data_IF_452203281174
#
_entry.id   IF_452203281174
#
_cell.length_a   1.000
_cell.length_b   1.000
_cell.length_c   1.000
_cell.angle_alpha   90.00
_cell.angle_beta   90.00
_cell.angle_gamma   90.00
#
_symmetry.space_group_name_H-M   'P 1'
#
loop_
_entity.id
_entity.type
_entity.pdbx_description
1 polymer ?
#
# COMPACT_ATOMS: atom_id res chain seq x y z
N UNK A 1 -9.48 -39.19 -22.54
CA UNK A 1 -10.11 -39.71 -21.35
C UNK A 1 -9.28 -39.63 -19.51
N UNK A 2 -8.03 -39.78 -19.90
CA UNK A 2 -7.29 -38.77 -18.98
C UNK A 2 -7.84 -37.29 -18.23
N UNK A 3 -7.76 -36.83 -18.98
CA UNK A 3 -8.33 -35.18 -18.73
C UNK A 3 -9.93 -35.02 -18.09
N UNK A 4 -10.36 -36.06 -18.69
CA UNK A 4 -11.84 -35.50 -17.68
C UNK A 4 -11.69 -36.79 -16.35
N UNK A 5 -11.20 -37.08 -16.27
CA UNK A 5 -11.20 -37.65 -14.60
C UNK A 5 -10.15 -36.73 -13.49
N UNK A 6 -9.34 -36.01 -14.25
CA UNK A 6 -8.67 -34.92 -13.65
C UNK A 6 -9.55 -34.04 -13.38
N UNK A 7 -9.93 -33.62 -14.26
CA UNK A 7 -11.01 -32.35 -14.33
C UNK A 7 -12.27 -32.43 -13.09
N UNK A 8 -13.01 -33.77 -13.25
CA UNK A 8 -13.88 -34.23 -12.48
C UNK A 8 -13.24 -33.91 -10.83
N UNK A 9 -11.88 -34.42 -10.41
CA UNK A 9 -11.65 -34.36 -9.15
C UNK A 9 -11.23 -33.34 -8.71
N UNK A 10 -10.34 -32.15 -9.86
CA UNK A 10 -10.16 -30.25 -9.08
C UNK A 10 -11.65 -29.83 -10.03
N UNK A 11 -12.41 -30.30 -9.90
CA UNK A 11 -14.21 -29.53 -9.90
C UNK A 11 -14.47 -29.74 -8.08
N UNK A 12 -13.78 -31.02 -7.39
CA UNK A 12 -14.27 -30.91 -5.78
C UNK A 12 -13.43 -30.41 -4.93
N UNK A 13 -12.57 -29.44 -5.61
CA UNK A 13 -11.19 -28.78 -4.62
C UNK A 13 -11.99 -27.75 -4.26
N UNK A 14 -12.04 -27.05 -3.32
CA UNK A 14 -12.36 -25.66 -2.59
C UNK A 14 -11.09 -24.76 -2.86
N UNK A 15 -10.95 -24.40 -3.79
CA UNK A 15 -10.05 -23.38 -4.36
C UNK A 15 -9.67 -21.72 -3.84
N UNK A 16 -8.94 -21.26 -2.98
CA UNK A 16 -9.21 -20.24 -2.42
C UNK A 16 -7.99 -18.89 -3.54
N UNK A 17 -8.44 -17.98 -3.91
CA UNK A 17 -7.83 -17.13 -4.51
C UNK A 17 -6.55 -16.60 -3.74
N UNK A 18 -6.76 -17.17 -2.75
CA UNK A 18 -6.09 -16.14 -0.85
C UNK A 18 -4.76 -17.27 -1.54
N UNK A 19 -3.33 -16.91 -1.24
CA UNK A 19 -2.06 -17.82 -1.01
C UNK A 19 -2.32 -18.69 0.01
N UNK A 20 -1.64 -19.89 0.04
CA UNK A 20 -1.72 -20.89 1.39
C UNK A 20 -0.29 -21.11 1.20
N UNK A 21 0.21 -21.51 2.65
CA UNK A 21 1.73 -21.89 2.89
C UNK A 21 1.46 -23.00 3.86
N UNK A 22 1.42 -24.38 2.60
CA UNK A 22 1.16 -25.41 3.57
C UNK A 22 2.00 -26.70 2.55
N UNK A 23 1.63 -27.82 3.58
CA UNK A 23 1.92 -29.15 2.56
C UNK A 23 0.89 -29.63 1.45
N UNK A 24 1.70 -30.43 0.49
CA UNK A 24 0.76 -30.98 -0.34
C UNK A 24 -0.48 -32.24 -0.18
N UNK A 25 -1.47 -32.66 -0.56
CA UNK A 25 -1.91 -33.19 -0.85
C UNK A 25 -2.54 -34.07 -1.53
N UNK A 26 -2.30 -35.40 -1.72
CA UNK A 26 -3.62 -36.48 -2.71
C UNK A 26 -4.51 -35.76 -3.10
N UNK A 27 -4.68 -35.33 -4.28
CA UNK A 27 -5.58 -35.05 -5.34
C UNK A 27 -7.20 -35.58 -4.75
N UNK A 28 -7.06 -37.13 -4.78
CA UNK A 28 -8.32 -38.01 -4.28
C UNK A 28 -8.23 -37.98 -2.65
N UNK A 29 -7.56 -38.34 -1.98
CA UNK A 29 -8.16 -38.85 -0.51
C UNK A 29 -8.28 -37.23 0.59
N UNK A 30 -6.75 -36.10 0.16
CA UNK A 30 -6.75 -35.22 0.48
C UNK A 30 -5.94 -35.06 2.14
N UNK A 31 -5.26 -36.60 1.85
CA UNK A 31 -4.37 -36.97 2.72
C UNK A 31 -2.85 -36.23 2.67
N UNK A 32 -1.86 -35.48 3.42
CA UNK A 32 -0.80 -34.79 3.63
C UNK A 32 -0.07 -35.79 2.58
N UNK A 33 1.45 -35.37 1.53
CA UNK A 33 2.02 -36.23 1.12
C UNK A 33 3.06 -35.46 1.26
N UNK A 34 4.60 -36.34 0.61
CA UNK A 34 6.28 -35.96 0.52
C UNK A 34 6.41 -36.42 -0.79
N UNK A 35 5.67 -36.94 -1.00
CA UNK A 35 6.25 -37.90 -2.56
C UNK A 35 4.74 -38.08 -3.18
N UNK A 36 4.51 -37.64 -4.42
CA UNK A 36 3.53 -38.35 -5.33
C UNK A 36 3.40 -38.38 -6.83
N UNK A 37 2.26 -39.17 -7.78
CA UNK A 37 2.53 -39.05 -8.98
C UNK A 37 2.50 -37.46 -9.32
N UNK A 38 3.10 -37.03 -10.52
CA UNK A 38 2.63 -35.70 -10.87
C UNK A 38 1.41 -35.74 -12.06
N UNK A 39 0.91 -35.22 -12.37
CA UNK A 39 0.13 -34.89 -13.67
C UNK A 39 -0.22 -33.82 -13.72
N UNK A 40 -0.61 -33.58 -14.96
CA UNK A 40 -0.81 -32.25 -15.66
C UNK A 40 -2.34 -31.99 -16.30
N UNK A 41 -3.50 -31.08 -15.37
CA UNK A 41 -4.79 -31.06 -16.19
C UNK A 41 -4.44 -29.61 -16.79
N UNK A 42 -4.71 -29.96 -17.82
CA UNK A 42 -4.57 -28.76 -19.22
C UNK A 42 -6.04 -28.23 -19.99
N UNK A 43 -7.50 -28.46 -19.37
CA UNK A 43 -8.48 -28.51 -19.94
C UNK A 43 -9.82 -28.41 -19.32
N UNK A 44 -10.48 -27.71 -19.64
CA UNK A 44 -11.91 -27.54 -19.04
C UNK A 44 -12.11 -25.61 -18.47
N UNK A 45 -10.50 -24.67 -18.88
CA UNK A 45 -10.25 -23.91 -17.91
C UNK A 45 -9.37 -24.53 -16.65
N UNK A 46 -8.38 -25.14 -16.77
CA UNK A 46 -7.36 -25.41 -15.90
C UNK A 46 -6.23 -25.81 -16.19
N UNK A 47 -5.17 -25.23 -16.11
CA UNK A 47 -3.60 -25.78 -16.02
C UNK A 47 -2.93 -25.47 -15.19
N UNK A 48 -3.24 -26.87 -14.53
CA UNK A 48 -2.60 -27.11 -12.65
C UNK A 48 -2.29 -28.24 -12.84
N UNK A 49 -1.54 -28.45 -11.85
CA UNK A 49 -0.73 -29.92 -11.59
C UNK A 49 -1.47 -30.52 -10.29
N UNK A 50 -1.67 -31.90 -10.46
CA UNK A 50 -2.32 -32.64 -9.73
C UNK A 50 -1.71 -33.69 -8.89
N UNK A 51 -1.92 -34.04 -7.88
CA UNK A 51 -0.78 -35.28 -7.23
C UNK A 51 -1.60 -35.87 -6.50
N UNK A 52 -0.93 -37.39 -7.04
CA UNK A 52 -1.93 -38.45 -6.12
C UNK A 52 -0.62 -39.19 -5.12
N UNK A 53 -1.18 -39.97 -4.19
CA UNK A 53 -0.72 -41.11 -3.34
C UNK A 53 -0.28 -42.39 -4.02
N UNK A 54 0.63 -42.82 -3.74
CA UNK A 54 0.70 -44.29 -4.28
C UNK A 54 -0.64 -45.13 -4.28
N UNK A 55 -1.33 -45.25 -3.37
CA UNK A 55 -3.04 -45.49 -2.61
C UNK A 55 -3.88 -45.04 -4.08
N UNK A 56 -3.78 -43.99 -4.40
CA UNK A 56 -4.74 -43.18 -4.52
C UNK A 56 -4.74 -43.58 -6.09
N UNK A 57 -3.51 -43.75 -6.88
CA UNK A 57 -2.90 -43.78 -8.28
C UNK A 57 -3.40 -45.02 -8.50
N UNK A 58 -2.86 -46.15 -7.36
CA UNK A 58 -3.22 -47.71 -7.65
C UNK A 58 -4.77 -47.74 -7.77
N UNK A 59 -5.72 -47.25 -7.19
CA UNK A 59 -6.90 -47.52 -7.37
C UNK A 59 -7.48 -46.65 -8.85
N UNK A 60 -7.05 -46.11 -9.51
CA UNK A 60 -7.18 -44.92 -10.31
C UNK A 60 -6.24 -46.11 -11.52
N UNK A 61 -6.23 -47.10 -11.62
CA UNK A 61 -5.89 -48.31 -12.56
C UNK A 61 -6.16 -48.58 -13.84
N UNK A 62 -7.31 -47.99 -14.23
CA UNK A 62 -7.67 -47.84 -15.60
C UNK A 62 -7.23 -46.89 -16.89
N UNK A 63 -6.53 -45.74 -16.20
CA UNK A 63 -5.69 -45.05 -16.79
C UNK A 63 -4.28 -45.09 -16.93
N UNK A 64 -3.55 -45.79 -18.46
CA UNK A 64 -2.35 -45.24 -18.83
C UNK A 64 -1.85 -44.00 -18.48
N UNK A 65 -1.95 -43.83 -17.84
CA UNK A 65 -1.36 -42.18 -17.30
C UNK A 65 -0.15 -42.16 -16.79
N UNK A 66 1.12 -41.65 -17.99
CA UNK A 66 2.09 -41.79 -18.10
C UNK A 66 2.11 -40.40 -16.55
N UNK A 67 2.79 -40.78 -15.16
CA UNK A 67 3.26 -40.13 -14.38
C UNK A 67 4.97 -40.25 -13.71
N UNK A 68 5.48 -39.06 -12.99
CA UNK A 68 6.65 -39.55 -12.48
C UNK A 68 6.40 -39.21 -10.86
N UNK A 69 6.80 -40.65 -9.98
CA UNK A 69 6.84 -40.18 -8.74
C UNK A 69 8.15 -39.65 -8.22
N UNK A 70 7.96 -38.58 -7.82
CA UNK A 70 8.84 -37.83 -7.17
C UNK A 70 8.72 -36.75 -6.18
N UNK A 71 9.58 -36.20 -5.11
CA UNK A 71 9.29 -34.96 -4.60
C UNK A 71 8.85 -33.74 -4.99
N UNK A 72 8.17 -33.22 -4.59
CA UNK A 72 7.37 -31.36 -4.47
C UNK A 72 9.13 -30.55 -4.88
N UNK A 73 8.77 -29.43 -5.70
CA UNK A 73 9.73 -29.12 -5.95
C UNK A 73 9.37 -27.42 -6.84
N UNK A 74 10.22 -26.62 -6.06
CA UNK A 74 9.70 -24.75 -6.57
C UNK A 74 9.76 -24.59 -8.27
N UNK A 75 8.30 -23.91 -8.59
CA UNK A 75 7.99 -23.57 -9.60
C UNK A 75 9.55 -22.32 -10.50
N UNK A 76 9.73 -21.62 -9.03
CA UNK A 76 10.75 -21.06 -9.75
C UNK A 76 12.32 -21.05 -9.52
N UNK A 77 12.84 -21.85 -8.32
CA UNK A 77 14.24 -22.27 -8.46
C UNK A 77 14.46 -23.83 -7.68
N UNK A 78 13.73 -24.77 -8.73
CA UNK A 78 13.69 -26.18 -8.41
C UNK A 78 14.03 -26.52 -7.06
N UNK A 79 14.10 -25.68 -6.17
CA UNK A 79 14.41 -26.38 -4.53
C UNK A 79 13.35 -27.33 -4.17
N UNK A 80 14.12 -28.61 -3.67
CA UNK A 80 13.04 -29.65 -3.14
C UNK A 80 12.57 -29.13 -2.07
N UNK A 81 10.89 -29.60 -1.88
CA UNK A 81 10.19 -29.19 -0.52
C UNK A 81 9.01 -29.99 -0.06
N UNK A 82 8.31 -29.82 1.22
CA UNK A 82 7.62 -30.50 1.57
C UNK A 82 6.53 -29.51 1.75
N UNK A 83 6.59 -28.18 1.83
CA UNK A 83 5.22 -27.11 2.27
C UNK A 83 6.07 -25.93 1.08
N UNK A 84 4.92 -25.50 0.80
CA UNK A 84 4.69 -24.73 -0.42
C UNK A 84 3.68 -23.56 -0.39
N UNK A 85 4.19 -22.33 -0.88
CA UNK A 85 3.25 -21.16 -1.25
C UNK A 85 2.17 -21.92 -2.18
N UNK A 86 0.88 -22.25 -2.19
CA UNK A 86 -0.07 -22.37 -2.94
C UNK A 86 -0.80 -20.69 -3.64
N UNK A 87 -0.37 -21.04 -4.91
CA UNK A 87 -1.05 -19.63 -5.50
C UNK A 87 -1.50 -19.95 -6.98
N UNK A 88 -3.27 -19.77 -6.30
CA UNK A 88 -3.89 -19.83 -7.55
C UNK A 88 -3.97 -18.47 -8.29
N UNK A 89 -3.99 -18.78 -10.06
CA UNK A 89 -4.55 -17.21 -10.91
C UNK A 89 -5.36 -17.48 -11.65
N UNK A 90 -6.10 -16.63 -12.40
CA UNK A 90 -6.28 -16.30 -13.31
C UNK A 90 -5.97 -15.57 -14.71
N UNK A 91 -5.59 -16.17 -15.54
CA UNK A 91 -5.32 -15.47 -16.74
C UNK A 91 -5.98 -15.83 -17.82
N UNK A 92 -6.71 -14.99 -18.84
CA UNK A 92 -7.78 -15.45 -20.09
C UNK A 92 -8.56 -16.28 -19.80
N UNK A 93 -9.23 -16.27 -18.47
CA UNK A 93 -10.21 -17.49 -18.10
C UNK A 93 -9.80 -18.94 -17.90
N UNK A 94 -8.17 -18.95 -17.80
CA UNK A 94 -7.95 -20.27 -17.51
C UNK A 94 -7.37 -19.95 -15.81
N UNK A 95 -7.61 -20.89 -14.96
CA UNK A 95 -6.80 -21.07 -13.87
C UNK A 95 -5.93 -22.53 -13.97
N UNK A 96 -5.01 -21.43 -13.09
CA UNK A 96 -3.63 -21.95 -12.71
C UNK A 96 -2.84 -22.20 -11.68
N UNK A 97 -2.34 -23.06 -10.74
CA UNK A 97 -1.87 -23.10 -9.39
C UNK A 97 -0.50 -23.62 -9.31
N UNK A 98 0.73 -22.67 -8.94
CA UNK A 98 1.69 -22.62 -8.87
C UNK A 98 2.22 -22.92 -7.51
N UNK A 99 3.30 -23.66 -7.32
CA UNK A 99 3.84 -23.99 -5.54
C UNK A 99 5.21 -23.27 -5.83
N UNK A 100 5.72 -22.46 -4.69
CA UNK A 100 6.75 -21.54 -4.34
C UNK A 100 7.26 -22.25 -2.58
N UNK A 101 8.92 -22.24 -3.13
CA UNK A 101 9.32 -22.44 -1.72
C UNK A 101 9.13 -21.46 -0.73
N UNK A 102 9.02 -21.27 0.86
CA UNK A 102 9.33 -19.63 0.93
C UNK A 102 9.51 -18.66 0.87
N UNK A 103 11.30 -18.73 0.70
CA UNK A 103 11.74 -18.09 0.23
C UNK A 103 11.53 -17.00 -0.90
N UNK A 104 11.44 -18.01 -2.09
CA UNK A 104 10.65 -17.44 -3.45
C UNK A 104 9.09 -17.02 -3.89
N UNK A 105 8.20 -17.72 -2.76
CA UNK A 105 6.95 -17.03 -1.85
C UNK A 105 7.01 -15.58 -1.59
N UNK A 106 8.09 -15.39 -0.54
CA UNK A 106 8.13 -14.28 0.29
C UNK A 106 9.01 -13.11 -0.43
N UNK A 107 9.81 -13.42 -1.30
CA UNK A 107 10.41 -12.34 -2.60
C UNK A 107 9.12 -11.80 -3.57
N UNK A 108 8.51 -12.74 -4.02
CA UNK A 108 7.46 -11.96 -5.07
C UNK A 108 5.98 -11.76 -4.03
N UNK A 109 5.48 -11.64 -3.05
CA UNK A 109 4.94 -10.83 -2.01
C UNK A 109 3.93 -11.89 -1.66
N UNK A 110 3.58 -12.91 -1.92
CA UNK A 110 3.06 -14.09 -1.93
C UNK A 110 2.03 -13.82 -0.57
N UNK A 111 2.48 -13.71 0.55
CA UNK A 111 1.90 -13.61 1.53
C UNK A 111 0.97 -12.77 2.59
N UNK A 112 1.59 -11.35 1.26
CA UNK A 112 1.57 -9.91 2.40
C UNK A 112 -0.02 -9.47 2.12
N UNK A 113 -0.46 -9.88 3.53
CA UNK A 113 -1.19 -9.33 4.59
C UNK A 113 -0.75 -7.73 4.97
N UNK A 114 -1.24 -7.09 4.85
CA UNK A 114 -0.75 -5.46 5.15
C UNK A 114 -1.08 -5.71 7.05
N UNK A 115 0.78 -5.36 7.39
CA UNK A 115 0.80 -5.44 8.95
C UNK A 115 0.84 -4.08 9.67
N UNK A 116 1.13 -2.61 8.46
CA UNK A 116 1.04 -1.29 9.29
C UNK A 116 0.34 -0.53 8.12
N UNK A 117 0.04 0.71 8.55
CA UNK A 117 -0.11 1.79 7.49
C UNK A 117 0.46 2.79 7.96
N UNK A 118 1.16 3.28 7.16
CA UNK A 118 1.81 5.26 7.08
C UNK A 118 0.68 5.76 6.80
N UNK A 119 0.31 7.03 7.67
CA UNK A 119 -0.26 8.19 7.14
C UNK A 119 0.62 9.62 6.60
N UNK A 120 0.25 10.38 5.75
CA UNK A 120 0.35 11.77 5.62
C UNK A 120 -0.19 12.79 6.74
N UNK A 121 0.30 13.66 7.08
CA UNK A 121 -0.09 14.48 8.44
C UNK A 121 -1.87 15.53 7.70
N UNK A 122 -0.79 16.65 6.57
CA UNK A 122 -1.58 18.01 6.17
C UNK A 122 -2.23 17.60 5.38
N UNK A 123 -3.99 17.53 5.28
CA UNK A 123 -4.31 17.29 4.32
C UNK A 123 -4.94 15.77 4.15
N UNK A 124 -4.37 15.20 4.77
CA UNK A 124 -4.72 13.22 5.26
C UNK A 124 -5.48 12.81 6.60
N UNK A 125 -4.32 13.39 8.05
CA UNK A 125 -5.06 13.47 9.07
C UNK A 125 -5.57 14.48 9.76
N UNK A 126 -4.82 15.72 9.59
CA UNK A 126 -5.28 16.94 10.22
C UNK A 126 -5.79 18.02 8.22
N UNK A 127 -6.93 18.33 8.76
CA UNK A 127 -7.42 19.53 7.44
C UNK A 127 -6.90 20.50 7.75
N UNK A 128 -6.07 20.67 7.14
CA UNK A 128 -4.84 22.33 6.52
C UNK A 128 -4.72 22.85 5.42
N UNK A 129 -6.05 22.58 4.71
CA UNK A 129 -5.82 22.36 3.30
C UNK A 129 -6.40 24.26 3.12
N UNK A 130 -6.98 24.44 4.29
CA UNK A 130 -8.16 26.46 4.17
C UNK A 130 -7.12 27.23 4.73
N UNK A 131 -5.91 26.72 5.94
CA UNK A 131 -5.25 27.07 6.66
C UNK A 131 -3.89 27.73 5.20
N UNK A 132 -3.65 26.58 4.12
CA UNK A 132 -2.57 26.81 3.68
C UNK A 132 -3.00 27.79 2.57
N UNK A 133 -4.71 27.71 2.11
CA UNK A 133 -5.11 28.96 1.23
C UNK A 133 -4.87 30.27 1.58
N UNK A 134 -5.58 29.97 3.04
CA UNK A 134 -5.56 31.56 3.54
C UNK A 134 -4.09 32.25 3.65
N UNK A 135 -2.69 31.52 4.02
CA UNK A 135 -1.62 31.81 4.29
C UNK A 135 -1.32 32.31 2.89
N UNK A 136 -1.51 31.65 1.84
CA UNK A 136 -1.12 32.35 0.60
C UNK A 136 -1.77 33.41 0.39
N UNK A 137 -3.31 33.79 0.60
CA UNK A 137 -3.59 34.87 0.61
C UNK A 137 -3.21 36.12 0.92
N UNK A 138 -3.18 35.85 2.35
CA UNK A 138 -2.24 36.82 3.41
C UNK A 138 -0.91 37.17 3.00
N UNK A 139 -0.14 36.36 2.48
CA UNK A 139 1.21 36.78 1.59
C UNK A 139 0.90 37.53 0.42
N UNK A 140 -0.23 37.48 -0.26
CA UNK A 140 -0.39 37.93 -1.22
C UNK A 140 -0.49 39.35 -0.82
N UNK A 141 -1.62 39.55 -0.53
CA UNK A 141 -2.11 41.00 -0.12
C UNK A 141 -0.96 41.70 0.66
N UNK A 142 -0.23 41.26 1.77
CA UNK A 142 1.14 41.55 2.15
C UNK A 142 2.49 41.95 1.28
N UNK A 143 2.46 41.36 -0.30
CA UNK A 143 3.71 42.04 -0.63
C UNK A 143 2.92 42.34 -2.29
N UNK A 144 1.94 42.81 -2.13
CA UNK A 144 1.22 42.75 -3.54
C UNK A 144 1.16 42.05 -4.57
N UNK A 145 0.44 40.73 -4.30
CA UNK A 145 1.15 39.58 -5.21
C UNK A 145 -0.36 39.19 -5.60
N UNK A 146 -1.24 39.33 -6.69
CA UNK A 146 -2.54 38.25 -6.60
C UNK A 146 -2.34 37.27 -7.16
N UNK A 147 -3.42 36.35 -6.22
CA UNK A 147 -3.20 35.26 -6.21
C UNK A 147 -4.37 34.49 -6.51
N UNK A 148 -4.18 33.89 -7.50
CA UNK A 148 -5.86 33.47 -8.30
C UNK A 148 -6.36 31.83 -7.49
N UNK A 149 -7.17 31.48 -8.15
CA UNK A 149 -7.53 29.88 -7.55
C UNK A 149 -6.57 29.13 -8.22
N UNK A 150 -6.63 29.43 -9.34
CA UNK A 150 -5.88 28.04 -9.88
C UNK A 150 -4.19 28.04 -9.55
N UNK A 151 -3.45 29.19 -9.30
CA UNK A 151 -2.50 29.20 -8.29
C UNK A 151 -2.60 28.69 -7.32
N UNK A 152 -3.80 28.40 -6.14
CA UNK A 152 -3.94 27.98 -4.88
C UNK A 152 -4.08 26.27 -5.01
N UNK A 153 -4.94 26.20 -6.52
CA UNK A 153 -5.29 24.60 -6.51
C UNK A 153 -3.89 24.35 -7.13
N UNK A 154 -2.93 24.84 -8.06
CA UNK A 154 -1.51 24.22 -8.33
C UNK A 154 -0.74 23.87 -7.47
N UNK A 155 -0.37 24.84 -6.67
CA UNK A 155 0.74 24.70 -5.25
C UNK A 155 0.10 23.33 -4.62
N UNK A 156 -1.19 22.69 -4.84
CA UNK A 156 -0.97 21.27 -4.17
C UNK A 156 -0.34 20.46 -4.66
N UNK A 157 0.54 19.59 -3.39
CA UNK A 157 1.56 18.89 -3.41
C UNK A 157 2.93 19.05 -4.47
N UNK A 158 3.80 20.12 -4.32
CA UNK A 158 4.91 20.79 -4.18
C UNK A 158 5.24 21.25 -2.91
N UNK A 159 6.40 21.93 -2.77
CA UNK A 159 7.30 22.31 -1.76
C UNK A 159 6.72 23.43 -1.87
N UNK A 160 6.56 24.26 -0.29
CA UNK A 160 6.14 25.66 -0.01
C UNK A 160 7.07 26.81 -0.98
N UNK A 161 8.96 26.21 -1.19
CA UNK A 161 9.84 27.04 -2.13
C UNK A 161 9.01 27.07 -3.75
N UNK A 162 8.35 25.70 -3.92
CA UNK A 162 8.40 25.57 -5.64
C UNK A 162 6.84 26.39 -5.53
N UNK A 163 6.32 26.65 -4.82
CA UNK A 163 4.57 27.13 -4.76
C UNK A 163 5.27 28.44 -4.88
N UNK A 164 5.93 29.20 -3.83
CA UNK A 164 6.06 30.72 -3.87
C UNK A 164 6.92 31.03 -5.57
N UNK A 165 7.94 30.39 -5.89
CA UNK A 165 8.49 30.89 -7.18
C UNK A 165 7.53 30.49 -8.37
N UNK A 166 6.52 29.83 -8.38
CA UNK A 166 5.29 29.57 -8.94
C UNK A 166 4.05 31.02 -9.05
N UNK A 167 4.22 30.88 -7.64
CA UNK A 167 3.07 32.34 -7.49
C UNK A 167 3.95 33.81 -7.84
N UNK A 168 5.20 33.96 -7.34
CA UNK A 168 5.57 35.32 -7.32
C UNK A 168 5.88 35.62 -9.15
N UNK A 169 5.34 37.03 -9.22
CA UNK A 169 5.64 37.27 -10.71
C UNK A 169 7.48 37.61 -10.95
N UNK A 170 7.43 37.56 -11.85
CA UNK A 170 9.17 37.92 -12.32
C UNK A 170 9.70 39.12 -11.94
N UNK A 171 9.20 40.24 -11.75
CA UNK A 171 9.39 41.25 -10.79
C UNK A 171 9.96 41.33 -9.59
N UNK A 172 8.77 40.37 -8.99
CA UNK A 172 9.00 40.34 -7.65
C UNK A 172 9.94 39.06 -7.20
N UNK A 173 10.42 37.83 -7.21
CA UNK A 173 11.39 37.03 -7.16
C UNK A 173 12.34 37.45 -6.24
N UNK A 174 12.93 38.71 -6.05
CA UNK A 174 13.88 38.87 -4.79
C UNK A 174 13.19 39.32 -3.18
N UNK A 175 11.38 39.15 -3.73
CA UNK A 175 10.99 38.79 -1.84
C UNK A 175 10.99 37.01 -1.54
N UNK A 176 10.94 36.44 -2.51
CA UNK A 176 10.73 34.95 -2.50
C UNK A 176 11.18 34.27 -0.77
N UNK A 177 12.14 34.78 0.10
CA UNK A 177 12.37 34.83 1.34
C UNK A 177 11.51 35.14 2.19
N UNK A 178 11.09 36.21 1.96
CA UNK A 178 10.15 37.03 2.44
C UNK A 178 8.75 36.83 2.63
N UNK A 179 8.52 36.29 1.33
CA UNK A 179 7.34 35.86 1.43
C UNK A 179 7.03 34.46 1.56
N UNK A 180 7.93 33.37 1.57
CA UNK A 180 7.96 32.52 2.17
C UNK A 180 7.55 32.42 3.78
N UNK A 181 8.22 33.07 4.52
CA UNK A 181 8.09 33.43 5.60
C UNK A 181 7.10 33.96 6.29
N UNK A 182 6.63 34.93 5.56
CA UNK A 182 5.01 35.22 5.81
C UNK A 182 4.01 34.13 6.06
N UNK A 183 3.92 33.55 4.76
CA UNK A 183 2.97 32.34 4.81
C UNK A 183 3.29 31.46 5.59
N UNK A 184 4.59 30.96 6.12
CA UNK A 184 4.85 30.10 7.21
C UNK A 184 4.47 30.60 8.62
N UNK A 185 4.63 31.81 8.90
CA UNK A 185 4.09 32.53 10.02
C UNK A 185 2.49 32.44 10.00
N UNK A 186 1.80 33.02 8.90
CA UNK A 186 0.58 32.83 9.29
C UNK A 186 -0.01 30.89 9.17
N UNK A 187 0.55 30.10 9.01
CA UNK A 187 0.21 28.68 9.22
C UNK A 187 0.39 28.46 10.52
N UNK A 188 1.75 28.79 10.78
CA UNK A 188 1.89 29.11 12.60
C UNK A 188 0.92 29.66 13.55
N UNK A 189 0.49 30.97 13.12
CA UNK A 189 -0.75 31.80 14.08
C UNK A 189 -1.73 31.23 14.02
N UNK A 190 -2.44 30.42 13.37
CA UNK A 190 -3.72 29.91 12.82
C UNK A 190 -3.55 28.35 13.16
N UNK A 191 -2.51 27.54 13.33
CA UNK A 191 -2.27 25.85 13.13
C UNK A 191 -3.73 25.51 14.21
N UNK A 192 -4.29 26.72 15.30
CA UNK A 192 -5.41 26.34 16.41
C UNK A 192 -6.88 26.27 15.39
N UNK A 193 -6.75 26.36 14.27
CA UNK A 193 -8.37 26.56 13.30
C UNK A 193 -8.01 24.86 12.92
N UNK A 194 -6.92 24.19 12.82
CA UNK A 194 -6.87 22.61 11.96
C UNK A 194 -7.73 22.14 12.47
N UNK A 195 -8.54 20.98 11.97
CA UNK A 195 -9.39 19.83 12.31
C UNK A 195 -8.76 18.77 12.13
N UNK A 196 -9.25 17.65 12.68
CA UNK A 196 -9.13 16.35 12.36
C UNK A 196 -10.23 15.69 11.27
N UNK A 197 -9.58 15.31 10.12
CA UNK A 197 -10.46 14.41 9.70
C UNK A 197 -11.28 13.52 10.26
N UNK A 198 -13.28 13.32 9.87
CA UNK A 198 -13.69 13.03 10.80
C UNK A 198 -13.34 11.16 10.54
N UNK A 199 -13.64 11.05 11.86
CA UNK A 199 -13.16 9.47 12.00
C UNK A 199 -11.92 8.96 12.13
N UNK A 200 -11.12 9.59 12.09
CA UNK A 200 -9.19 9.22 11.84
C UNK A 200 -8.94 8.65 13.22
N UNK A 201 -9.53 9.43 14.19
CA UNK A 201 -8.85 8.53 15.52
C UNK A 201 -9.58 7.28 15.92
N UNK A 202 -11.31 6.93 15.64
CA UNK A 202 -11.15 5.76 15.78
C UNK A 202 -10.99 4.70 14.83
N UNK A 203 -10.80 5.15 13.38
CA UNK A 203 -10.09 4.36 13.01
C UNK A 203 -8.61 3.97 13.17
N UNK A 204 -7.67 4.95 13.64
CA UNK A 204 -6.18 4.28 13.98
C UNK A 204 -6.29 3.62 15.36
N UNK A 205 -7.09 3.95 16.29
CA UNK A 205 -7.15 3.38 17.25
C UNK A 205 -7.80 1.66 16.97
N UNK A 206 -9.05 1.27 15.71
CA UNK A 206 -9.23 0.20 15.71
C UNK A 206 -8.44 -0.74 15.05
N UNK A 207 -7.58 0.17 14.18
CA UNK A 207 -5.92 -0.52 13.41
C UNK A 207 -5.21 -0.80 14.20
N UNK A 208 -5.03 -0.14 15.25
CA UNK A 208 -4.05 -0.91 16.50
C UNK A 208 -4.57 -1.71 17.60
N UNK A 209 -5.79 -1.48 17.62
CA UNK A 209 -6.53 -2.97 18.29
C UNK A 209 -6.27 -4.09 17.41
N UNK A 210 -6.33 -3.90 16.14
CA UNK A 210 -6.44 -5.16 15.81
C UNK A 210 -4.77 -5.84 14.99
N UNK A 211 -4.20 -4.77 15.56
CA UNK A 211 -2.28 -5.27 15.50
C UNK A 211 -1.58 -4.57 14.51
N UNK A 212 -2.14 -3.79 14.18
CA UNK A 212 -1.70 -3.07 12.64
C UNK A 212 -0.50 -2.04 13.32
N UNK A 213 0.92 -1.88 12.97
CA UNK A 213 1.42 -0.87 13.08
C UNK A 213 1.26 0.89 12.35
N UNK A 214 0.76 1.67 13.18
CA UNK A 214 0.62 3.09 12.63
C UNK A 214 1.53 4.10 12.60
N UNK A 215 2.17 4.56 11.58
CA UNK A 215 3.18 5.43 11.95
C UNK A 215 2.30 6.96 10.52
N UNK A 216 3.18 7.79 11.11
CA UNK A 216 2.78 9.18 10.45
C UNK A 216 4.07 9.42 9.97
N UNK A 217 4.10 9.70 8.36
CA UNK A 217 4.81 10.45 7.68
C UNK A 217 4.96 11.49 6.78
N UNK A 218 5.74 12.61 7.93
CA UNK A 218 5.17 14.09 6.69
C UNK A 218 6.18 14.73 6.39
N UNK A 219 5.94 15.96 5.48
CA UNK A 219 6.92 17.26 5.29
C UNK A 219 6.90 18.31 6.25
N UNK A 220 6.14 18.27 6.90
CA UNK A 220 5.90 19.43 8.03
C UNK A 220 7.36 18.95 9.13
N UNK A 221 7.82 20.40 10.04
CA UNK A 221 8.94 20.81 10.83
C UNK A 221 8.53 19.56 11.63
N UNK A 222 9.34 19.44 12.80
CA UNK A 222 9.39 18.92 14.52
C UNK A 222 8.16 19.97 15.26
N UNK A 223 8.56 21.46 15.42
CA UNK A 223 8.35 22.50 15.68
C UNK A 223 6.19 22.34 15.46
N UNK A 224 6.14 22.26 14.11
CA UNK A 224 4.53 22.32 13.27
C UNK A 224 3.72 21.02 14.10
N UNK A 225 4.62 19.76 13.84
CA UNK A 225 4.14 18.16 14.16
C UNK A 225 4.07 18.22 15.85
N UNK A 226 4.82 18.76 16.71
CA UNK A 226 4.53 18.87 18.26
C UNK A 226 3.42 20.25 18.59
N UNK A 227 3.30 21.24 17.88
CA UNK A 227 1.80 21.93 17.90
C UNK A 227 0.05 20.93 17.51
N UNK A 228 0.91 20.41 16.10
CA UNK A 228 -0.63 19.60 16.29
C UNK A 228 -0.71 18.30 17.64
N UNK A 229 0.38 17.74 17.92
CA UNK A 229 0.47 17.00 18.91
C UNK A 229 -0.61 17.50 20.45
N UNK A 230 -0.25 18.80 20.51
CA UNK A 230 -0.59 19.86 21.48
C UNK A 230 -2.25 19.98 21.62
N UNK A 231 -2.49 20.32 20.44
CA UNK A 231 -3.54 20.63 19.97
C UNK A 231 -4.69 19.37 19.99
N UNK A 232 -4.65 18.33 19.44
CA UNK A 232 -5.03 16.91 19.15
C UNK A 232 -4.06 16.13 20.38
N UNK A 233 -4.47 16.09 21.39
CA UNK A 233 -3.65 14.97 22.10
C UNK A 233 -4.25 13.75 22.26
N UNK A 234 -5.62 13.34 21.93
CA UNK A 234 -5.44 12.26 21.12
C UNK A 234 -4.44 11.29 20.31
N UNK A 235 -3.78 12.22 19.54
CA UNK A 235 -2.64 11.83 18.63
C UNK A 235 -1.48 11.30 19.49
N UNK A 236 -1.17 11.78 20.66
CA UNK A 236 -0.39 11.38 21.61
C UNK A 236 0.45 10.04 21.60
N UNK A 237 -0.77 9.18 21.39
CA UNK A 237 -0.16 7.68 21.59
C UNK A 237 0.88 7.39 20.22
N UNK A 238 0.58 7.87 19.39
CA UNK A 238 1.53 7.45 18.43
C UNK A 238 2.65 8.91 17.81
N UNK A 239 3.12 9.43 19.39
CA UNK A 239 4.11 10.75 19.25
C UNK A 239 5.56 9.76 19.03
N UNK A 240 5.63 8.56 19.43
CA UNK A 240 6.44 7.96 18.73
C UNK A 240 6.67 7.26 17.81
N UNK A 241 5.60 7.64 16.96
CA UNK A 241 5.84 6.64 15.31
C UNK A 241 5.29 7.87 14.65
N UNK A 242 6.34 8.75 14.67
CA UNK A 242 6.43 10.03 13.56
C UNK A 242 7.68 10.17 12.80
N UNK A 243 7.80 10.30 11.70
CA UNK A 243 8.46 10.61 11.12
C UNK A 243 8.49 12.05 10.70
N UNK A 244 9.49 13.05 10.66
CA UNK A 244 9.19 14.26 9.98
C UNK A 244 10.99 15.18 9.35
N UNK A 245 10.38 16.10 8.63
CA UNK A 245 11.39 16.63 7.96
C UNK A 245 12.64 16.50 7.88
N UNK A 246 13.29 16.76 9.42
CA UNK A 246 14.47 16.78 9.80
C UNK A 246 15.24 15.49 9.59
N UNK A 247 14.39 14.70 9.62
CA UNK A 247 15.20 13.11 10.01
C UNK A 247 15.56 12.46 8.35
N UNK A 248 15.01 12.99 7.23
CA UNK A 248 15.87 12.73 6.20
C UNK A 248 16.20 13.64 5.05
N UNK A 249 17.75 13.74 4.36
CA UNK A 249 17.89 14.26 3.40
C UNK A 249 17.23 14.93 2.58
N UNK A 250 16.28 14.39 1.95
CA UNK A 250 15.64 14.96 0.30
C UNK A 250 13.99 14.37 0.93
N UNK A 251 13.23 15.41 0.92
CA UNK A 251 12.58 15.34 1.18
C UNK A 251 11.31 14.64 0.08
N UNK A 252 9.75 14.34 -0.81
CA UNK A 252 8.83 13.92 -1.21
C UNK A 252 9.11 14.54 -2.22
N UNK A 253 9.54 14.36 -3.44
CA UNK A 253 8.96 12.84 -4.00
C UNK A 253 10.16 11.88 -3.52
N UNK A 254 10.79 11.99 -3.10
CA UNK A 254 12.15 11.41 -2.71
C UNK A 254 11.39 9.94 -1.83
N UNK A 255 12.22 8.95 -1.72
CA UNK A 255 11.54 7.73 -0.94
C UNK A 255 12.05 7.41 0.76
N UNK A 256 13.21 8.37 0.63
CA UNK A 256 14.09 7.95 1.41
C UNK A 256 13.21 8.69 3.06
N UNK A 257 12.15 9.33 2.86
CA UNK A 257 11.02 9.64 4.13
C UNK A 257 10.28 7.83 4.54
N UNK A 258 9.72 7.32 3.52
CA UNK A 258 8.83 6.39 3.75
C UNK A 258 10.15 4.87 3.91
N UNK A 259 11.29 4.77 3.24
CA UNK A 259 12.53 4.20 3.42
C UNK A 259 12.77 4.07 5.01
N UNK A 260 12.91 5.10 5.68
CA UNK A 260 13.24 5.41 7.01
C UNK A 260 12.19 4.74 7.81
N UNK A 261 10.87 4.97 7.88
CA UNK A 261 9.32 5.14 8.17
C UNK A 261 9.37 3.02 8.49
N UNK A 262 9.71 2.40 7.53
CA UNK A 262 9.44 1.30 6.38
C UNK A 262 10.47 0.21 7.85
N UNK A 263 11.39 1.21 7.95
CA UNK A 263 12.88 0.78 8.62
C UNK A 263 12.57 0.63 10.15
N UNK A 264 11.94 1.92 10.78
CA UNK A 264 11.46 2.37 12.25
C UNK A 264 10.60 0.85 12.56
N UNK A 265 9.24 0.87 11.90
CA UNK A 265 7.95 0.05 12.07
C UNK A 265 8.58 -1.78 11.36
N UNK A 266 9.90 -2.01 11.72
CA UNK A 266 10.65 -3.09 11.64
C UNK A 266 9.35 -4.22 10.04
N UNK A 267 8.94 -3.88 9.13
CA UNK A 267 8.38 -3.87 8.63
C UNK A 267 8.94 -4.02 6.72
N UNK A 268 8.29 -5.10 6.08
CA UNK A 268 8.30 -5.09 4.83
C UNK A 268 8.18 -4.28 4.33
N UNK A 269 8.25 -3.31 2.96
CA UNK A 269 7.81 -2.23 2.07
C UNK A 269 5.88 -2.83 1.36
N UNK A 270 6.11 -3.87 1.50
CA UNK A 270 5.03 -4.59 0.68
C UNK A 270 3.78 -4.85 1.64
N UNK A 271 4.54 -4.84 3.10
CA UNK A 271 3.43 -5.05 4.23
C UNK A 271 2.72 -3.94 4.71
N UNK A 272 2.91 -2.94 3.88
CA UNK A 272 2.40 -1.04 4.25
C UNK A 272 1.75 -1.01 3.24
N UNK A 273 0.41 -0.23 3.87
CA UNK A 273 0.20 0.98 2.96
C UNK A 273 0.75 2.12 3.78
N UNK A 274 0.73 3.49 1.95
CA UNK A 274 1.01 5.07 2.44
C UNK A 274 -0.73 5.38 2.06
N UNK A 275 -0.90 6.65 3.14
CA UNK A 275 -1.86 7.12 2.96
C UNK A 275 -1.79 8.50 2.41
N UNK A 276 -2.05 9.03 1.64
CA UNK A 276 -1.99 10.48 1.57
C UNK A 276 -2.40 11.31 0.43
N UNK A 277 -3.07 12.68 0.55
CA UNK A 277 -3.74 13.18 -0.38
C UNK A 277 -3.16 13.87 -1.68
N UNK A 278 -2.11 13.78 -2.07
CA UNK A 278 -1.09 14.63 -2.54
C UNK A 278 -0.74 14.20 -3.80
N UNK A 279 -0.37 14.31 -5.04
CA UNK A 279 0.39 13.78 -6.15
C UNK A 279 2.14 13.36 -5.77
N UNK A 280 2.79 14.41 -4.69
CA UNK A 280 3.99 14.38 -4.10
C UNK A 280 4.01 12.81 -3.04
N UNK A 281 2.86 12.18 -2.59
CA UNK A 281 2.77 11.26 -1.77
C UNK A 281 2.28 10.11 -2.18
N UNK A 282 1.84 10.05 -4.00
CA UNK A 282 2.16 9.06 -4.46
C UNK A 282 3.32 8.74 -5.05
N UNK A 283 3.97 9.51 -5.75
CA UNK A 283 5.69 9.30 -6.55
C UNK A 283 5.85 8.85 -5.40
N UNK A 284 6.46 9.49 -4.06
CA UNK A 284 6.99 8.99 -2.82
C UNK A 284 6.75 7.26 -3.08
N UNK A 285 5.69 7.48 -2.66
CA UNK A 285 5.58 5.56 -2.42
C UNK A 285 5.86 5.08 -3.54
N UNK A 286 5.87 5.03 -4.70
CA UNK A 286 6.50 4.62 -6.07
C UNK A 286 6.97 4.23 -5.57
N UNK A 287 8.73 5.60 -5.95
CA UNK A 287 9.84 5.44 -5.72
C UNK A 287 10.60 4.61 -4.44
N UNK A 288 9.31 4.51 -3.71
CA UNK A 288 9.92 3.79 -2.35
C UNK A 288 9.02 2.12 -2.40
N UNK A 289 8.52 2.04 -3.67
CA UNK A 289 7.77 0.48 -4.01
C UNK A 289 6.96 0.29 -2.52
N UNK A 290 6.39 1.13 -1.94
CA UNK A 290 5.27 0.84 -0.71
C UNK A 290 3.59 1.18 -1.80
N UNK A 291 2.98 0.37 -1.32
CA UNK A 291 1.64 0.31 -1.44
C UNK A 291 0.84 1.73 -1.35
N UNK A 292 0.34 2.43 -2.28
CA UNK A 292 -0.50 3.13 -1.84
C UNK A 292 -2.02 3.69 -1.98
N UNK A 293 -2.65 4.72 -1.22
CA UNK A 293 -3.81 5.12 -1.20
C UNK A 293 -4.39 6.30 -1.15
N UNK A 294 -5.05 6.82 -2.41
CA UNK A 294 -4.96 8.25 -2.26
C UNK A 294 -6.07 8.61 -1.30
N UNK A 295 -5.97 9.29 -0.87
CA UNK A 295 -6.85 10.02 0.19
C UNK A 295 -7.38 11.40 -0.21
N UNK A 296 -8.91 11.03 -0.99
CA UNK A 296 -9.92 12.29 -1.15
C UNK A 296 -11.12 12.42 -0.70
N UNK A 297 -11.13 13.19 0.17
CA UNK A 297 -12.40 13.57 0.73
C UNK A 297 -13.56 13.95 -0.37
N UNK A 298 -13.05 14.57 -1.27
CA UNK A 298 -14.42 14.70 -1.96
C UNK A 298 -13.66 14.85 -3.27
N UNK A 299 -14.04 14.08 -4.00
CA UNK A 299 -13.60 13.04 -5.25
C UNK A 299 -13.97 14.08 -6.43
N UNK A 300 -14.89 14.75 -6.37
CA UNK A 300 -14.91 16.22 -7.37
C UNK A 300 -13.50 17.00 -8.02
N UNK A 301 -12.75 16.87 -6.23
CA UNK A 301 -11.16 17.70 -6.48
C UNK A 301 -10.64 16.56 -6.56
N UNK A 302 -10.31 15.36 -7.10
CA UNK A 302 -9.18 14.02 -7.67
C UNK A 302 -8.27 14.76 -8.22
N UNK A 303 -7.05 15.19 -8.22
CA UNK A 303 -5.81 15.38 -8.93
C UNK A 303 -5.36 14.06 -9.98
N UNK A 304 -5.98 14.54 -11.43
CA UNK A 304 -5.73 13.98 -12.46
C UNK A 304 -4.34 13.45 -12.74
N UNK A 305 -3.39 13.94 -11.77
CA UNK A 305 -2.20 13.16 -11.77
C UNK A 305 -2.10 11.66 -10.96
N UNK A 306 -2.77 11.70 -10.25
CA UNK A 306 -2.84 10.09 -9.55
C UNK A 306 -3.85 8.76 -10.83
N UNK A 307 -2.79 8.33 -11.10
CA UNK A 307 -3.23 7.35 -11.78
C UNK A 307 -3.78 6.31 -11.48
N UNK A 308 -5.36 5.73 -12.81
CA UNK A 308 -6.62 5.44 -12.44
C UNK A 308 -6.73 4.11 -11.51
N UNK A 309 -5.51 3.11 -11.36
CA UNK A 309 -5.43 2.09 -10.60
C UNK A 309 -5.25 2.01 -9.52
N UNK A 310 -4.65 3.43 -8.70
CA UNK A 310 -4.20 3.44 -7.47
C UNK A 310 -5.88 3.74 -6.58
N UNK A 311 -6.06 2.74 -5.71
CA UNK A 311 -6.85 2.95 -4.79
C UNK A 311 -7.26 3.96 -4.02
N UNK A 312 -8.79 4.55 -4.25
CA UNK A 312 -8.98 6.08 -3.45
C UNK A 312 -10.10 5.59 -2.32
N UNK A 313 -9.91 6.31 -1.39
CA UNK A 313 -10.74 6.65 -0.43
C UNK A 313 -10.98 7.88 -0.17
N UNK A 314 -12.45 8.34 0.24
CA UNK A 314 -13.33 9.12 0.97
C UNK A 314 -13.38 9.57 2.31
N UNK A 315 -13.37 8.67 2.53
CA UNK A 315 -13.37 8.26 4.55
C UNK A 315 -12.25 7.43 4.82
N UNK A 316 -11.85 7.66 6.60
CA UNK A 316 -10.20 6.90 6.61
C UNK A 316 -10.90 5.49 6.93
N UNK A 317 -12.23 5.26 7.15
CA UNK A 317 -13.04 4.08 7.88
C UNK A 317 -13.22 2.72 6.10
N UNK A 318 -12.96 3.33 4.98
CA UNK A 318 -12.87 2.50 3.65
C UNK A 318 -11.58 1.77 3.55
N UNK A 319 -10.49 2.14 4.45
CA UNK A 319 -9.34 1.33 4.73
C UNK A 319 -9.76 -0.37 4.82
N UNK A 320 -10.40 -0.24 6.08
CA UNK A 320 -11.02 -1.72 6.24
C UNK A 320 -11.68 -2.46 5.31
N UNK A 321 -12.06 -1.77 4.23
CA UNK A 321 -12.18 -2.87 2.49
C UNK A 321 -10.95 -3.21 2.01
N UNK A 322 -9.79 -2.45 2.06
CA UNK A 322 -8.37 -2.57 1.66
C UNK A 322 -7.39 -3.54 1.90
N UNK A 323 -7.67 -3.88 3.45
CA UNK A 323 -6.84 -4.45 4.53
C UNK A 323 -7.37 -6.19 4.90
N UNK A 324 -8.68 -6.69 3.74
CA UNK A 324 -8.98 -8.01 3.62
C UNK A 324 -8.49 -9.18 3.15
#
# INVERSE_FOLDING_TARGET
MEQKNLLRIVKTWKISDKPEYRGFRCASCQKYIHKAWHHQLRTGGYRTPVHFCNLCKAKLNTLRMKGVFKTFTCDNCGKKMYKSWHVWSKKGGILAEAHFCKNCGDKLGIDRKIKGVIYDLDGTIVSTTKIHEAAWLYAGEKFNVPISKEMLLNQKGISTEAAAKMILPRNKKYLLRKFIKAKQKYVIDNINKAILFPGILKVINQLTQKGYKIWICTSALKARVEEILNIFTSLKKIKNNIIWCEMYRKGKPSPEALNLTTKKMGLAKTEVYYIGDAFSDYKTSAAAKVKFIYFCPNIRNRDKRIPKPIPIISSHKEIFKLLK
#
